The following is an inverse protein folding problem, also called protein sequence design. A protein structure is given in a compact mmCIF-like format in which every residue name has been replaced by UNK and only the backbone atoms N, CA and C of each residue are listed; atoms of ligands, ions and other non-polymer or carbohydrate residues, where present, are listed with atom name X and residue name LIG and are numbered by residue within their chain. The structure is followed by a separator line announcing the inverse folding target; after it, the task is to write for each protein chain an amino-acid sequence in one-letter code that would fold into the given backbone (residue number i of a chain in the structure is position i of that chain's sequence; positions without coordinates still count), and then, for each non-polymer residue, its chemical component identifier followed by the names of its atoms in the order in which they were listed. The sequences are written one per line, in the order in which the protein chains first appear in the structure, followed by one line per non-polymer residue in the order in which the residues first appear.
data_IF_008113651205
#
_entry.id   IF_008113651205
#
_cell.length_a   1.000
_cell.length_b   1.000
_cell.length_c   1.000
_cell.angle_alpha   90.00
_cell.angle_beta   90.00
_cell.angle_gamma   90.00
#
_symmetry.space_group_name_H-M   'P 1'
#
loop_
_entity.id
_entity.type
_entity.pdbx_description
1 polymer ?
#
# COMPACT_ATOMS: atom_id res chain seq x y z
N UNK A 1 26.06 5.19 30.01
CA UNK A 1 25.75 4.04 28.56
C UNK A 1 24.53 3.87 28.42
N UNK A 2 23.74 5.13 28.35
CA UNK A 2 22.35 5.31 27.66
C UNK A 2 22.07 5.83 26.30
N UNK A 3 23.17 6.37 25.47
CA UNK A 3 23.20 6.51 24.05
C UNK A 3 23.42 5.99 23.39
N UNK A 4 23.97 4.71 23.36
CA UNK A 4 24.82 4.38 22.30
C UNK A 4 24.04 2.96 21.96
N UNK A 5 23.17 2.94 22.79
CA UNK A 5 22.20 1.79 22.59
C UNK A 5 21.32 2.12 21.30
N UNK A 6 20.63 3.54 21.57
CA UNK A 6 19.49 3.71 20.50
C UNK A 6 20.49 4.19 19.33
N UNK A 7 21.70 4.25 19.03
CA UNK A 7 22.14 4.02 17.85
C UNK A 7 22.25 2.80 17.06
N UNK A 8 22.69 1.63 18.31
CA UNK A 8 22.73 0.37 17.59
C UNK A 8 20.77 -0.07 16.66
N UNK A 9 20.11 0.71 17.36
CA UNK A 9 18.27 0.36 16.87
C UNK A 9 18.00 1.03 15.82
N UNK A 10 18.59 1.67 15.50
CA UNK A 10 18.67 2.43 14.24
C UNK A 10 17.99 1.35 13.14
N UNK A 11 18.77 0.17 12.70
CA UNK A 11 18.48 -0.82 11.77
C UNK A 11 17.49 -1.70 11.98
N UNK A 12 16.20 -1.45 12.95
CA UNK A 12 14.99 -2.08 13.70
C UNK A 12 14.60 -1.43 13.85
N UNK A 13 14.38 0.28 13.55
CA UNK A 13 13.10 1.02 13.43
C UNK A 13 12.39 0.62 12.42
N UNK A 14 12.43 0.19 11.33
CA UNK A 14 11.15 -0.61 10.32
C UNK A 14 10.51 -1.74 11.43
N UNK A 15 10.62 -2.31 11.83
CA UNK A 15 10.01 -3.28 13.32
C UNK A 15 9.28 -2.91 13.88
N UNK A 16 10.04 -1.37 14.46
CA UNK A 16 9.19 -0.04 15.11
C UNK A 16 8.15 0.31 14.52
N UNK A 17 8.19 0.46 13.34
CA UNK A 17 7.24 1.12 12.49
C UNK A 17 6.35 0.45 12.24
N UNK A 18 6.70 -1.28 11.82
CA UNK A 18 5.32 -1.96 11.86
C UNK A 18 5.15 -1.80 13.45
N UNK A 19 5.34 -2.04 14.26
CA UNK A 19 5.00 -1.55 15.41
C UNK A 19 4.35 -0.25 15.73
N UNK A 20 4.96 1.30 15.48
CA UNK A 20 4.48 2.09 15.36
C UNK A 20 3.16 2.72 14.59
N UNK A 21 2.39 1.86 13.54
CA UNK A 21 1.02 2.07 13.43
C UNK A 21 0.46 1.55 14.69
N UNK A 22 0.88 1.48 15.80
CA UNK A 22 0.04 1.00 17.26
C UNK A 22 0.58 2.31 17.89
N UNK A 23 1.01 3.71 17.77
CA UNK A 23 1.84 4.56 18.30
C UNK A 23 0.50 5.00 19.73
N UNK A 24 -0.62 4.63 20.20
CA UNK A 24 -1.33 4.80 20.83
C UNK A 24 -1.43 3.48 22.13
N UNK A 25 -1.18 2.15 21.58
CA UNK A 25 -1.23 1.03 22.15
C UNK A 25 0.13 0.59 22.47
N UNK A 26 0.59 0.87 22.07
CA UNK A 26 2.24 0.62 22.32
C UNK A 26 2.28 1.38 23.54
N UNK A 27 2.16 2.08 24.06
CA UNK A 27 2.15 3.38 25.25
C UNK A 27 1.63 2.71 25.77
N UNK A 28 -0.06 2.27 25.71
CA UNK A 28 -0.59 1.55 26.80
C UNK A 28 -0.33 0.55 27.58
N UNK A 29 -0.18 -0.44 26.16
CA UNK A 29 -0.04 -1.65 26.86
C UNK A 29 1.59 -1.86 27.36
N UNK A 30 2.69 -1.19 26.72
CA UNK A 30 4.11 -0.98 27.22
C UNK A 30 3.82 -0.47 28.82
N UNK A 31 2.78 0.49 28.88
CA UNK A 31 3.23 1.12 30.40
C UNK A 31 1.93 0.57 31.02
N UNK A 32 1.12 -0.30 30.75
CA UNK A 32 0.96 -1.50 31.73
C UNK A 32 1.47 -2.93 31.72
N UNK A 33 2.46 -2.95 30.83
CA UNK A 33 3.03 -3.91 31.06
C UNK A 33 4.44 -4.12 31.66
N UNK A 34 4.67 -2.48 31.70
CA UNK A 34 6.11 -2.27 32.54
C UNK A 34 5.56 -1.60 34.42
N UNK A 35 4.25 -1.33 34.93
CA UNK A 35 3.45 -1.20 35.83
C UNK A 35 2.91 -2.76 36.35
N UNK A 36 2.39 -3.47 35.05
CA UNK A 36 1.96 -5.17 35.80
C UNK A 36 3.76 -5.89 36.39
N UNK A 37 4.86 -5.21 35.29
CA UNK A 37 6.21 -5.95 35.90
C UNK A 37 7.05 -5.37 37.11
N UNK A 38 6.37 -4.02 37.32
CA UNK A 38 6.81 -3.27 38.89
C UNK A 38 6.39 -3.97 40.20
N UNK A 39 4.74 -4.50 39.34
CA UNK A 39 4.03 -4.60 40.83
C UNK A 39 3.44 -6.49 40.64
N UNK A 40 4.05 -7.32 39.85
CA UNK A 40 3.71 -8.78 39.46
C UNK A 40 4.84 -9.18 39.75
N UNK A 41 5.33 -10.36 40.66
CA UNK A 41 6.60 -11.78 40.35
C UNK A 41 5.53 -12.79 39.73
N UNK A 42 5.96 -13.00 38.65
CA UNK A 42 5.51 -13.92 37.71
C UNK A 42 4.35 -14.84 36.97
N UNK A 43 3.46 -14.39 38.15
CA UNK A 43 1.92 -14.71 38.25
C UNK A 43 1.33 -13.63 36.98
N UNK A 44 1.91 -12.21 37.02
CA UNK A 44 0.80 -11.63 35.99
C UNK A 44 1.34 -12.19 34.99
N UNK A 45 3.09 -12.26 34.31
CA UNK A 45 3.33 -12.37 33.01
C UNK A 45 2.38 -13.46 32.12
N UNK A 46 2.03 -14.75 32.80
CA UNK A 46 1.27 -15.69 31.88
C UNK A 46 -0.53 -14.58 31.73
N UNK A 47 -1.14 -13.83 32.45
CA UNK A 47 -2.06 -12.92 32.24
C UNK A 47 -1.67 -12.33 31.25
N UNK A 48 -0.54 -11.39 30.97
CA UNK A 48 -0.40 -10.57 30.01
C UNK A 48 -0.15 -11.22 28.92
N UNK A 49 0.11 -12.41 28.74
CA UNK A 49 0.64 -13.23 27.37
C UNK A 49 -0.89 -13.82 27.12
N UNK A 50 -1.70 -14.26 28.24
CA UNK A 50 -3.33 -14.18 27.77
C UNK A 50 -3.91 -12.95 27.05
N UNK A 51 -3.67 -11.88 27.70
CA UNK A 51 -4.41 -10.55 27.30
C UNK A 51 -4.15 -9.92 25.90
N UNK A 52 -2.66 -10.42 25.85
CA UNK A 52 -1.72 -10.19 24.60
C UNK A 52 -2.08 -11.42 23.40
N UNK A 53 -2.38 -12.23 23.74
CA UNK A 53 -2.82 -13.08 22.97
C UNK A 53 -4.33 -13.20 22.05
N UNK A 54 -5.08 -12.82 23.42
CA UNK A 54 -6.56 -12.29 23.00
C UNK A 54 -6.76 -10.87 22.11
N UNK A 55 -5.67 -10.02 22.27
CA UNK A 55 -5.67 -8.90 21.81
C UNK A 55 -5.16 -9.12 20.37
N UNK A 56 -4.77 -9.83 20.12
CA UNK A 56 -3.96 -9.96 18.91
C UNK A 56 -5.02 -11.07 18.18
N UNK A 57 -5.96 -12.11 19.15
CA UNK A 57 -6.84 -12.86 18.05
C UNK A 57 -7.99 -11.73 18.02
N UNK A 58 -8.28 -10.75 18.79
CA UNK A 58 -9.72 -9.18 18.60
C UNK A 58 -8.95 -8.83 17.81
N UNK A 59 -7.65 -8.16 17.68
CA UNK A 59 -7.67 -7.22 16.49
C UNK A 59 -7.29 -8.01 14.97
N UNK A 60 -7.33 -9.32 15.03
CA UNK A 60 -7.39 -10.12 13.65
C UNK A 60 -8.93 -9.97 13.43
N UNK A 61 -9.43 -10.21 14.42
CA UNK A 61 -11.21 -10.56 14.61
C UNK A 61 -12.03 -8.77 14.48
N UNK A 62 -11.31 -7.83 14.50
CA UNK A 62 -12.51 -6.47 14.21
C UNK A 62 -11.50 -5.67 13.88
N UNK A 63 -10.52 -6.33 12.31
CA UNK A 63 -10.85 -5.21 10.86
C UNK A 63 -11.54 -6.09 10.44
N UNK A 64 -13.11 -5.62 10.31
CA UNK A 64 -14.30 -6.49 9.12
C UNK A 64 -13.54 -6.70 7.96
N UNK A 65 -12.71 -7.96 7.87
CA UNK A 65 -12.44 -8.64 6.69
C UNK A 65 -13.87 -9.34 5.98
N UNK A 66 -14.71 -9.58 6.60
CA UNK A 66 -16.36 -9.49 6.04
C UNK A 66 -16.79 -8.54 5.44
N UNK A 67 -16.27 -7.86 4.29
CA UNK A 67 -17.14 -6.82 3.50
C UNK A 67 -18.23 -8.39 2.57
N UNK A 68 -19.49 -8.02 2.93
CA UNK A 68 -19.90 -8.98 2.44
C UNK A 68 -19.68 -9.17 0.97
N UNK A 69 -19.56 -10.56 0.57
CA UNK A 69 -19.22 -10.44 -0.88
C UNK A 69 -20.67 -9.64 -1.63
N UNK A 70 -20.24 -9.10 -3.02
CA UNK A 70 -21.45 -7.97 -3.96
C UNK A 70 -21.48 -9.61 -4.44
N UNK A 71 -22.72 -9.54 -3.94
CA UNK A 71 -23.39 -10.69 -4.70
C UNK A 71 -23.71 -9.24 -6.33
N UNK A 72 -22.98 -9.45 -6.97
CA UNK A 72 -22.67 -8.22 -8.14
C UNK A 72 -24.18 -8.30 -8.38
N UNK A 73 -25.05 -6.68 -8.14
CA UNK A 73 -26.16 -6.30 -8.84
C UNK A 73 -27.09 -6.74 -9.75
N UNK A 74 -27.78 -7.95 -9.84
CA UNK A 74 -27.93 -8.93 -11.10
C UNK A 74 -28.82 -8.12 -12.37
N UNK A 75 -28.41 -6.80 -12.55
CA UNK A 75 -28.95 -6.37 -13.74
C UNK A 75 -28.17 -5.67 -14.82
N UNK A 76 -26.69 -5.91 -14.47
CA UNK A 76 -26.16 -5.35 -15.89
C UNK A 76 -25.14 -6.52 -16.22
N UNK A 77 -24.62 -6.83 -17.13
CA UNK A 77 -23.62 -7.53 -17.26
C UNK A 77 -22.39 -7.33 -16.75
N UNK A 78 -21.81 -7.70 -15.44
CA UNK A 78 -20.24 -7.08 -14.93
C UNK A 78 -19.48 -7.56 -15.78
N UNK A 79 -18.85 -6.33 -16.72
CA UNK A 79 -17.73 -7.02 -16.74
C UNK A 79 -16.38 -7.42 -16.33
N UNK A 80 -16.21 -7.65 -16.12
CA UNK A 80 -15.49 -8.60 -15.03
C UNK A 80 -13.75 -8.26 -15.50
N UNK A 81 -13.09 -7.67 -15.13
CA UNK A 81 -11.39 -6.73 -15.52
C UNK A 81 -10.40 -7.54 -14.21
N UNK A 82 -9.32 -7.89 -15.15
CA UNK A 82 -8.19 -8.65 -14.40
C UNK A 82 -7.47 -7.28 -13.99
N UNK A 83 -6.72 -7.03 -13.13
CA UNK A 83 -5.78 -5.89 -12.78
C UNK A 83 -4.67 -6.28 -12.75
N UNK A 84 -3.49 -5.85 -12.63
CA UNK A 84 -2.07 -6.39 -12.15
C UNK A 84 -1.30 -5.26 -11.28
N UNK A 85 -0.62 -5.87 -10.18
CA UNK A 85 0.14 -4.24 -9.54
C UNK A 85 1.38 -5.24 -9.51
N UNK A 86 2.67 -4.49 -9.29
CA UNK A 86 4.07 -4.89 -9.01
C UNK A 86 4.73 -3.98 -8.55
N UNK A 87 5.84 -3.64 -7.98
CA UNK A 87 6.89 -3.16 -7.44
C UNK A 87 7.95 -3.98 -7.54
N UNK A 88 8.87 -3.82 -8.93
CA UNK A 88 9.91 -4.28 -9.47
C UNK A 88 10.98 -4.33 -8.74
N UNK A 89 11.32 -3.35 -7.78
CA UNK A 89 12.53 -3.02 -7.12
C UNK A 89 13.46 -2.56 -8.16
N UNK A 90 13.86 -2.13 -9.35
CA UNK A 90 14.81 -1.72 -10.30
C UNK A 90 14.80 -3.59 -10.84
N UNK A 91 14.30 -4.28 -10.45
CA UNK A 91 14.42 -5.87 -10.57
C UNK A 91 13.98 -6.16 -12.31
N UNK A 92 15.08 -6.58 -13.39
CA UNK A 92 14.31 -6.87 -14.79
C UNK A 92 13.68 -8.23 -14.58
N UNK A 93 14.65 -8.86 -14.28
CA UNK A 93 14.21 -10.46 -13.80
C UNK A 93 12.78 -10.31 -13.08
N UNK A 94 12.33 -9.44 -12.29
CA UNK A 94 11.33 -9.97 -11.41
C UNK A 94 10.27 -9.61 -12.07
N UNK A 95 10.57 -8.47 -13.36
CA UNK A 95 9.58 -7.81 -14.38
C UNK A 95 9.23 -9.00 -15.48
N UNK A 96 10.45 -9.66 -16.16
CA UNK A 96 10.21 -11.16 -16.65
C UNK A 96 8.89 -12.09 -16.48
N UNK A 97 9.43 -12.22 -15.14
CA UNK A 97 8.48 -13.03 -14.34
C UNK A 97 7.31 -12.52 -14.11
N UNK A 98 6.79 -11.91 -14.06
CA UNK A 98 5.80 -11.41 -13.62
C UNK A 98 5.08 -11.37 -15.52
N UNK A 99 5.37 -10.80 -16.01
CA UNK A 99 5.34 -11.07 -17.76
C UNK A 99 4.53 -12.53 -18.18
N UNK A 100 5.70 -13.49 -17.76
CA UNK A 100 5.34 -14.94 -17.65
C UNK A 100 3.90 -15.38 -17.21
N UNK A 101 3.37 -14.62 -15.74
CA UNK A 101 2.19 -15.70 -15.01
C UNK A 101 0.85 -15.25 -15.47
N UNK A 102 -0.02 -16.73 -15.92
CA UNK A 102 -1.29 -16.56 -16.50
C UNK A 102 -2.39 -15.20 -15.98
N UNK A 103 -2.62 -14.92 -15.18
CA UNK A 103 -3.16 -14.14 -14.60
C UNK A 103 -2.72 -12.78 -15.14
N UNK A 104 -1.51 -12.49 -14.85
CA UNK A 104 -0.97 -11.03 -15.46
C UNK A 104 -1.37 -11.11 -17.15
N UNK A 105 -0.85 -12.14 -18.10
CA UNK A 105 -1.16 -12.03 -19.31
C UNK A 105 -3.15 -11.93 -19.61
N UNK A 106 -3.47 -11.63 -18.94
CA UNK A 106 -5.20 -11.67 -18.98
C UNK A 106 -5.67 -10.40 -18.55
N UNK A 107 -4.52 -9.00 -17.79
CA UNK A 107 -4.78 -7.93 -17.04
C UNK A 107 -5.11 -7.21 -17.86
N UNK A 108 -6.51 -6.82 -18.17
CA UNK A 108 -7.09 -5.31 -18.72
C UNK A 108 -5.72 -3.99 -18.54
N UNK A 109 -4.97 -4.03 -17.75
CA UNK A 109 -4.16 -3.12 -17.26
C UNK A 109 -3.00 -3.48 -16.52
N UNK A 110 -2.09 -2.99 -16.78
CA UNK A 110 -1.05 -3.50 -15.53
C UNK A 110 -0.64 -1.83 -15.20
N UNK A 111 0.18 -2.20 -13.96
CA UNK A 111 0.69 -0.93 -13.35
C UNK A 111 2.04 -1.47 -12.50
N UNK A 112 3.22 -0.50 -12.88
CA UNK A 112 4.21 -0.91 -12.03
C UNK A 112 5.03 -0.01 -11.36
N UNK A 113 5.73 -0.38 -10.01
CA UNK A 113 6.01 0.81 -9.02
C UNK A 113 8.01 0.41 -9.23
N UNK A 114 8.37 1.50 -9.20
CA UNK A 114 10.01 1.06 -9.36
C UNK A 114 10.66 0.48 -10.43
N UNK A 115 10.08 1.22 -11.48
CA UNK A 115 10.70 0.71 -12.50
C UNK A 115 11.89 1.50 -13.33
N UNK A 116 12.99 0.53 -13.88
CA UNK A 116 14.00 1.21 -13.77
C UNK A 116 13.97 2.57 -15.15
N UNK A 117 14.74 3.09 -14.99
CA UNK A 117 14.98 4.40 -16.44
C UNK A 117 14.58 3.66 -18.03
N UNK A 118 14.92 2.77 -17.88
CA UNK A 118 14.14 1.93 -19.19
C UNK A 118 13.24 0.58 -19.00
N UNK A 119 12.02 0.23 -19.19
CA UNK A 119 11.08 -0.42 -19.48
C UNK A 119 10.86 -0.88 -20.44
N UNK A 120 10.58 -2.29 -20.71
CA UNK A 120 10.02 -2.82 -22.47
C UNK A 120 8.82 -3.17 -21.51
N UNK A 121 7.61 -2.60 -21.38
CA UNK A 121 6.66 -2.75 -20.99
C UNK A 121 5.53 -3.30 -22.07
N UNK A 122 5.84 -2.72 -23.25
CA UNK A 122 5.23 -3.05 -24.57
C UNK A 122 5.62 -4.36 -24.87
N UNK A 123 6.46 -4.55 -25.01
CA UNK A 123 7.08 -6.26 -25.05
C UNK A 123 6.97 -7.11 -24.60
N UNK A 124 7.30 -6.40 -23.42
CA UNK A 124 6.63 -7.83 -22.82
C UNK A 124 5.01 -8.31 -22.46
N UNK A 125 3.89 -6.98 -22.70
CA UNK A 125 2.54 -7.32 -22.37
C UNK A 125 1.65 -6.94 -24.00
N UNK A 126 2.25 -7.19 -24.87
CA UNK A 126 2.36 -6.72 -26.70
C UNK A 126 0.38 -7.25 -27.01
N UNK A 127 -0.04 -7.64 -25.59
CA UNK A 127 -1.61 -8.00 -25.86
C UNK A 127 -2.63 -6.82 -24.88
N UNK A 128 -1.78 -6.30 -24.62
CA UNK A 128 -2.71 -4.51 -23.37
C UNK A 128 -2.39 -3.15 -24.28
N UNK A 129 -3.40 -2.79 -24.69
CA UNK A 129 -3.27 -1.49 -25.23
C UNK A 129 -2.25 -0.73 -24.83
N UNK A 130 -1.61 -0.57 -25.39
CA UNK A 130 -0.55 1.10 -25.57
C UNK A 130 -0.81 2.45 -26.30
N UNK A 131 -2.28 3.00 -24.89
CA UNK A 131 -3.20 4.23 -25.43
C UNK A 131 -2.13 5.29 -24.77
N UNK A 132 -1.29 5.99 -25.30
CA UNK A 132 -0.01 7.01 -24.84
C UNK A 132 0.57 6.59 -23.75
N UNK A 133 1.55 5.52 -23.50
CA UNK A 133 3.00 6.05 -22.47
C UNK A 133 3.33 7.06 -21.60
N UNK A 134 3.21 6.57 -20.64
CA UNK A 134 4.01 7.79 -19.97
C UNK A 134 5.25 7.12 -19.68
N UNK A 135 6.05 7.43 -20.24
CA UNK A 135 7.61 7.34 -19.74
C UNK A 135 7.87 7.56 -18.54
N UNK A 136 8.32 6.29 -17.78
CA UNK A 136 9.17 6.15 -16.56
C UNK A 136 10.14 7.91 -16.21
N UNK A 137 9.44 8.64 -14.91
CA UNK A 137 10.76 10.07 -14.94
C UNK A 137 11.02 9.56 -13.63
N UNK A 138 12.02 9.96 -13.42
CA UNK A 138 12.85 10.56 -11.95
C UNK A 138 11.41 11.19 -11.04
N UNK A 139 10.78 11.76 -12.39
CA UNK A 139 9.27 12.81 -11.60
C UNK A 139 8.24 11.66 -10.63
N UNK A 140 8.38 10.70 -11.08
CA UNK A 140 7.37 9.85 -10.68
C UNK A 140 7.54 8.21 -10.16
N UNK A 141 8.68 8.49 -9.70
CA UNK A 141 9.56 7.61 -8.93
C UNK A 141 9.38 5.89 -9.59
N UNK A 142 9.47 6.23 -11.04
CA UNK A 142 9.47 4.58 -11.46
C UNK A 142 8.40 3.86 -11.37
N UNK A 143 7.34 5.08 -11.24
CA UNK A 143 5.77 4.67 -11.80
C UNK A 143 5.02 4.26 -12.96
N UNK A 144 4.62 3.30 -13.41
CA UNK A 144 4.51 3.27 -15.11
C UNK A 144 3.06 2.41 -14.90
N UNK A 145 1.94 2.31 -15.99
CA UNK A 145 1.52 1.95 -16.54
C UNK A 145 1.23 1.10 -18.33
N UNK A 146 0.17 0.32 -18.53
CA UNK A 146 -0.20 -0.21 -19.55
C UNK A 146 -1.78 -0.42 -19.68
N UNK A 147 -2.63 -0.35 -20.41
CA UNK A 147 -3.93 -0.51 -20.97
C UNK A 147 -4.77 0.51 -20.58
N UNK A 148 -4.41 1.61 -19.82
CA UNK A 148 -5.23 2.51 -20.14
C UNK A 148 -4.63 3.97 -20.56
N UNK A 149 -4.82 5.17 -20.82
CA UNK A 149 -4.28 5.99 -21.28
C UNK A 149 -3.86 7.05 -19.98
N UNK A 150 -2.87 7.52 -20.44
CA UNK A 150 -2.16 8.01 -18.96
C UNK A 150 -2.33 9.69 -19.04
N UNK A 151 -2.89 9.99 -17.58
CA UNK A 151 -3.68 11.43 -18.22
C UNK A 151 -1.86 12.18 -17.48
N UNK A 152 -1.57 12.78 -18.17
CA UNK A 152 0.56 13.32 -17.74
C UNK A 152 -0.30 14.97 -17.38
N UNK A 153 0.74 15.80 -16.19
CA UNK A 153 0.99 15.49 -15.11
C UNK A 153 -0.26 15.20 -14.55
N UNK A 154 -0.66 14.77 -13.77
CA UNK A 154 -1.58 15.09 -12.46
C UNK A 154 -0.61 16.14 -11.23
N UNK A 155 -1.44 17.24 -11.19
CA UNK A 155 -1.52 18.12 -10.20
C UNK A 155 -2.02 17.74 -8.56
N UNK A 156 -3.09 17.01 -8.63
CA UNK A 156 -3.24 16.29 -7.59
C UNK A 156 -2.85 14.86 -6.90
N UNK A 157 -1.65 14.62 -7.64
CA UNK A 157 -0.97 13.66 -6.86
C UNK A 157 0.28 13.97 -6.70
N UNK A 158 0.56 15.34 -6.44
CA UNK A 158 1.74 16.03 -5.83
C UNK A 158 1.56 16.60 -4.81
N UNK A 159 2.70 16.43 -3.66
CA UNK A 159 2.92 16.60 -2.24
C UNK A 159 3.94 18.08 -2.17
N UNK A 160 4.62 17.79 -3.23
CA UNK A 160 6.04 18.61 -3.15
C UNK A 160 6.49 18.86 -4.56
N UNK A 161 7.05 20.11 -4.88
CA UNK A 161 7.42 20.12 -5.97
C UNK A 161 8.59 19.19 -6.59
N UNK A 162 8.18 19.01 -8.28
CA UNK A 162 8.35 18.36 -8.75
C UNK A 162 8.19 16.67 -8.27
N UNK A 163 7.38 16.39 -7.21
CA UNK A 163 6.74 15.05 -6.51
C UNK A 163 6.10 14.49 -6.52
N UNK A 164 5.65 13.41 -7.78
CA UNK A 164 4.76 12.81 -7.93
C UNK A 164 4.62 11.39 -7.28
N UNK A 165 3.95 11.04 -6.62
CA UNK A 165 3.59 9.94 -5.94
C UNK A 165 2.96 8.76 -6.67
N UNK A 166 2.73 8.61 -7.76
CA UNK A 166 1.90 8.40 -9.13
C UNK A 166 1.12 8.95 -10.03
N UNK A 167 0.40 7.79 -10.82
CA UNK A 167 -0.10 8.38 -12.22
C UNK A 167 -1.88 8.35 -11.88
N UNK A 168 -2.37 9.15 -12.70
CA UNK A 168 -3.32 9.28 -13.14
C UNK A 168 -4.06 8.77 -14.53
N UNK A 169 -4.69 7.59 -14.99
CA UNK A 169 -4.61 6.64 -16.27
C UNK A 169 -6.44 6.93 -16.61
N UNK A 170 -6.80 6.71 -17.68
CA UNK A 170 -8.30 6.44 -18.05
C UNK A 170 -8.73 5.41 -18.80
N UNK A 171 -9.27 4.81 -18.09
CA UNK A 171 -9.47 2.81 -18.88
C UNK A 171 -10.97 2.73 -19.52
N UNK A 172 -11.47 2.26 -20.48
CA UNK A 172 -13.01 1.90 -20.99
C UNK A 172 -13.39 1.55 -19.30
N UNK A 173 -14.49 2.42 -18.94
CA UNK A 173 -15.49 2.50 -17.62
C UNK A 173 -14.97 2.80 -16.41
N UNK A 174 -13.86 3.21 -16.64
CA UNK A 174 -13.49 3.93 -15.21
C UNK A 174 -12.16 4.55 -15.22
N UNK A 175 -11.51 5.16 -14.22
CA UNK A 175 -10.58 6.04 -13.93
C UNK A 175 -9.23 4.89 -12.65
N UNK A 176 -8.06 4.94 -13.49
CA UNK A 176 -7.35 4.23 -12.73
C UNK A 176 -6.16 5.14 -11.90
N UNK A 177 -6.12 4.92 -10.62
CA UNK A 177 -4.74 5.48 -9.52
C UNK A 177 -3.84 4.34 -9.62
N UNK A 178 -2.33 4.59 -10.37
CA UNK A 178 -1.74 3.68 -10.00
C UNK A 178 -0.09 4.12 -8.96
N UNK A 179 0.08 3.94 -8.12
CA UNK A 179 1.00 5.02 -6.62
C UNK A 179 2.22 3.83 -6.19
N UNK A 180 3.01 4.74 -6.10
CA UNK A 180 4.22 4.02 -5.26
C UNK A 180 4.30 5.49 -4.14
N UNK A 181 3.81 5.17 -2.85
CA UNK A 181 3.84 6.23 -2.06
C UNK A 181 5.35 6.23 -1.25
N UNK A 182 5.43 7.54 -0.64
CA UNK A 182 6.96 7.78 0.50
C UNK A 182 7.05 6.46 1.43
N UNK A 183 8.57 5.76 1.43
CA UNK A 183 8.19 4.65 2.25
C UNK A 183 9.09 5.44 3.50
N UNK A 184 8.27 5.10 4.48
CA UNK A 184 8.14 5.55 6.21
C UNK A 184 9.62 5.32 6.73
N UNK A 185 10.33 4.58 6.23
CA UNK A 185 12.00 4.42 6.97
C UNK A 185 12.55 5.52 6.69
N UNK A 186 12.58 6.44 5.52
CA UNK A 186 13.42 7.55 5.15
C UNK A 186 13.27 8.75 6.13
N UNK A 187 14.46 9.11 6.40
CA UNK A 187 14.85 10.72 6.77
C UNK A 187 13.62 10.83 8.62
N UNK A 188 14.22 9.96 9.77
CA UNK A 188 13.80 9.85 10.87
C UNK A 188 12.60 10.18 11.16
N UNK A 189 11.65 9.62 10.21
CA UNK A 189 9.80 10.18 10.37
C UNK A 189 9.70 10.73 9.53
N UNK A 190 10.42 11.49 8.92
CA UNK A 190 9.95 12.21 7.60
C UNK A 190 9.28 11.65 6.34
N UNK A 191 9.37 10.92 6.41
CA UNK A 191 8.83 9.60 5.11
C UNK A 191 7.59 9.00 5.60
N UNK A 192 7.62 8.72 6.73
CA UNK A 192 6.31 8.73 7.51
C UNK A 192 5.35 10.21 7.40
N UNK A 193 5.42 10.87 8.09
CA UNK A 193 4.91 12.00 7.52
C UNK A 193 4.32 12.58 5.93
N UNK A 194 5.30 12.26 5.18
CA UNK A 194 5.01 12.57 3.95
C UNK A 194 4.45 11.43 3.56
N UNK A 195 3.98 10.44 3.42
CA UNK A 195 3.36 9.43 3.38
C UNK A 195 2.00 9.33 3.18
N UNK A 196 1.66 10.36 4.68
CA UNK A 196 0.15 10.25 5.45
C UNK A 196 -0.01 11.53 4.27
N UNK A 197 0.56 12.70 3.90
CA UNK A 197 0.06 13.93 3.15
C UNK A 197 -0.23 13.62 1.76
N UNK A 198 0.54 12.34 1.14
CA UNK A 198 0.41 11.60 -0.09
C UNK A 198 -0.77 10.91 -0.35
N UNK A 199 -1.19 10.35 0.93
CA UNK A 199 -2.83 9.30 1.23
C UNK A 199 -3.96 10.58 1.71
N UNK A 200 -3.72 11.45 2.07
CA UNK A 200 -4.65 12.45 2.02
C UNK A 200 -4.79 13.35 0.50
N UNK A 201 -3.66 13.71 0.35
CA UNK A 201 -4.13 14.52 -1.32
C UNK A 201 -4.43 13.38 -2.11
N UNK A 202 -4.54 11.87 -2.08
CA UNK A 202 -4.98 11.19 -2.70
C UNK A 202 -6.40 10.63 -2.75
N UNK A 203 -6.69 10.98 -1.78
CA UNK A 203 -8.21 10.69 -1.16
C UNK A 203 -8.94 12.19 -1.74
N UNK A 204 -8.43 13.62 -2.31
CA UNK A 204 -9.15 14.35 -2.41
C UNK A 204 -9.09 14.46 -4.09
N UNK A 205 -7.80 13.77 -4.94
CA UNK A 205 -7.72 13.44 -5.99
C UNK A 205 -9.00 12.63 -6.24
N UNK A 206 -9.29 11.26 -5.50
CA UNK A 206 -10.00 10.17 -5.89
C UNK A 206 -11.49 11.15 -5.69
N UNK A 207 -12.07 11.67 -4.63
CA UNK A 207 -12.96 12.63 -4.75
C UNK A 207 -13.55 13.44 -6.27
N UNK A 208 -12.73 14.16 -6.44
CA UNK A 208 -12.73 14.97 -7.63
C UNK A 208 -13.56 13.79 -9.20
N UNK A 209 -13.21 12.39 -9.12
CA UNK A 209 -13.58 11.81 -10.22
C UNK A 209 -15.26 11.58 -10.63
N UNK A 210 -15.44 11.84 -11.98
CA UNK A 210 -16.76 11.64 -11.94
C UNK A 210 -17.77 10.48 -11.96
N UNK A 211 -16.89 9.92 -12.13
CA UNK A 211 -17.43 7.94 -12.49
C UNK A 211 -16.80 6.56 -11.62
N UNK A 212 -16.12 5.65 -11.84
CA UNK A 212 -15.93 4.77 -11.22
C UNK A 212 -14.43 4.45 -10.98
N UNK A 213 -13.51 4.34 -10.02
CA UNK A 213 -12.28 4.77 -9.79
C UNK A 213 -11.77 3.38 -9.06
N UNK A 214 -10.61 3.12 -10.10
CA UNK A 214 -9.85 2.12 -9.24
C UNK A 214 -8.24 2.79 -8.50
N UNK A 215 -7.94 2.47 -7.60
CA UNK A 215 -6.46 2.37 -7.11
C UNK A 215 -5.78 1.00 -7.04
N UNK A 216 -4.32 1.26 -7.16
CA UNK A 216 -3.54 0.17 -6.78
C UNK A 216 -2.35 1.14 -6.96
N UNK A 217 -1.57 -0.22 -5.90
CA UNK A 217 -0.10 0.43 -6.00
C UNK A 217 0.53 0.23 -4.55
N UNK A 218 1.46 0.58 -4.53
CA UNK A 218 2.67 0.14 -3.31
C UNK A 218 2.48 1.47 -2.02
N UNK A 219 1.46 1.72 -1.34
CA UNK A 219 0.83 2.17 -0.33
C UNK A 219 2.01 2.54 0.47
N UNK A 220 3.05 1.91 0.93
CA UNK A 220 4.03 2.00 1.84
C UNK A 220 3.33 1.99 3.22
N UNK A 221 2.64 1.91 3.56
CA UNK A 221 1.51 1.36 4.74
C UNK A 221 0.96 -0.50 5.16
N UNK A 222 0.31 -0.58 5.91
CA UNK A 222 -0.46 -1.83 6.17
C UNK A 222 -2.08 -1.23 5.82
N UNK A 223 -2.81 -2.61 5.70
CA UNK A 223 -4.15 -2.48 5.51
C UNK A 223 -4.95 -1.93 6.80
N UNK A 224 -4.22 -1.70 8.28
CA UNK A 224 -4.57 -2.07 9.53
C UNK A 224 -4.18 -0.61 9.96
N UNK A 225 -3.48 0.06 9.18
CA UNK A 225 -2.84 1.40 9.43
C UNK A 225 -3.81 2.29 9.63
N UNK A 226 -4.15 3.55 10.72
CA UNK A 226 -4.83 4.62 10.71
C UNK A 226 -5.18 5.53 9.68
N UNK A 227 -3.94 6.28 9.10
CA UNK A 227 -4.06 6.72 7.45
C UNK A 227 -4.45 6.07 6.43
N UNK A 228 -4.33 4.59 6.25
CA UNK A 228 -5.16 4.34 5.15
C UNK A 228 -6.45 4.03 5.67
N UNK A 229 -7.14 3.29 6.70
CA UNK A 229 -8.14 3.50 7.12
C UNK A 229 -8.66 5.22 6.83
N UNK A 230 -8.14 6.07 6.79
CA UNK A 230 -9.00 7.54 6.74
C UNK A 230 -8.82 7.84 5.20
N UNK A 231 -8.09 6.90 4.74
CA UNK A 231 -8.12 7.21 3.37
C UNK A 231 -9.52 6.91 2.32
N UNK A 232 -9.59 5.02 2.86
CA UNK A 232 -10.79 4.48 2.58
C UNK A 232 -12.23 5.01 2.63
N UNK A 233 -11.76 5.72 4.24
CA UNK A 233 -13.06 6.52 4.53
C UNK A 233 -13.71 7.89 3.53
N UNK A 234 -12.65 8.43 3.71
CA UNK A 234 -12.91 9.71 3.01
C UNK A 234 -12.97 9.91 1.10
N UNK A 235 -12.48 8.89 0.90
CA UNK A 235 -12.63 8.43 -0.52
C UNK A 235 -13.86 8.01 -0.99
N UNK A 236 -14.56 7.69 -0.23
CA UNK A 236 -15.75 6.35 0.01
C UNK A 236 -14.63 5.03 -1.34
N UNK A 237 -13.85 4.79 -0.68
CA UNK A 237 -13.19 3.21 -1.44
C UNK A 237 -13.43 1.97 -0.51
N UNK A 238 -13.43 0.90 -1.22
CA UNK A 238 -13.81 -0.17 -1.01
C UNK A 238 -12.33 -0.90 -0.76
N UNK A 239 -11.77 -1.33 0.25
CA UNK A 239 -10.91 -2.20 0.55
C UNK A 239 -10.98 -3.81 -0.30
N UNK A 240 -10.12 -3.89 -1.74
CA UNK A 240 -10.25 -5.36 -2.11
C UNK A 240 -9.44 -6.13 -0.78
N UNK A 241 -10.11 -7.36 -0.22
CA UNK A 241 -9.44 -8.57 0.76
C UNK A 241 -9.22 -9.02 -0.19
N UNK A 242 -8.05 -9.21 -0.88
CA UNK A 242 -7.79 -10.65 -1.65
C UNK A 242 -6.40 -11.37 -0.48
N UNK A 243 -5.94 -12.67 -0.54
CA UNK A 243 -4.80 -13.03 0.39
C UNK A 243 -4.98 -13.40 1.72
N UNK A 244 -6.32 -13.47 2.85
CA UNK A 244 -6.72 -13.62 3.77
C UNK A 244 -5.68 -12.96 5.23
N UNK A 245 -5.18 -12.83 6.44
CA UNK A 245 -5.30 -12.30 7.68
C UNK A 245 -3.74 -12.16 7.43
N UNK A 246 -3.00 -13.14 6.57
CA UNK A 246 -1.59 -13.19 6.18
C UNK A 246 -0.93 -12.79 5.32
N UNK A 247 -1.36 -12.04 4.28
CA UNK A 247 -0.63 -11.55 2.65
C UNK A 247 -0.39 -10.90 3.43
N UNK A 248 1.06 -10.49 3.38
CA UNK A 248 2.25 -9.97 3.33
C UNK A 248 2.51 -9.81 1.65
N UNK A 249 2.89 -8.69 1.20
CA UNK A 249 3.72 -8.37 -0.35
C UNK A 249 4.81 -7.45 -0.45
N UNK A 250 5.07 -7.67 1.24
CA UNK A 250 6.60 -7.46 1.15
C UNK A 250 7.11 -8.83 2.51
N UNK A 251 8.25 -8.85 1.91
CA UNK A 251 9.16 -9.87 3.33
C UNK A 251 10.81 -9.32 2.79
N UNK A 252 11.15 -9.43 4.29
CA UNK A 252 12.66 -9.72 3.92
C UNK A 252 13.23 -10.66 3.20
N UNK A 253 14.17 -10.15 2.17
CA UNK A 253 14.95 -11.52 1.37
C UNK A 253 16.10 -11.43 2.81
N UNK A 254 16.48 -12.66 3.36
CA UNK A 254 17.77 -13.29 3.81
C UNK A 254 18.80 -13.25 3.18
#
# INVERSE_FOLDING_TARGET
MGLCGLALAAPFHWILALFGAWDRLIIVFGTVGLVAFWLGKWRIMTALQGITILALLFFNLRVPTVYPPLSPHKNAPTREFVLAWANIHDNRSALQSLAQQPEVKKAKAIGLGEVPEFSNLQELFPKVDHLDLATPSKQTWGVETVGCRVLKPDQDLMVRAERHFGLKARCDGFTLFVLHLQNTTRGRGEGLRLRNLELEALAAAVAKQPGPVLVMGDFNTTPSALPFYTLLKTADLKRVACGGPVAGTWRPID
#
